data_IF_437779507746
#
_entry.id   IF_437779507746
#
_cell.length_a   1.000
_cell.length_b   1.000
_cell.length_c   1.000
_cell.angle_alpha   90.00
_cell.angle_beta   90.00
_cell.angle_gamma   90.00
#
_symmetry.space_group_name_H-M   'P 1'
#
loop_
_entity.id
_entity.type
_entity.pdbx_description
1 polymer ?
#
# COMPACT_ATOMS: atom_id res chain seq x y z
N UNK A 1 27.91 10.94 -41.67
CA UNK A 1 27.63 10.93 -39.97
C UNK A 1 27.95 9.51 -39.63
N UNK A 2 27.04 8.59 -40.34
CA UNK A 2 26.60 7.30 -39.92
C UNK A 2 28.08 6.27 -40.39
N UNK A 3 28.99 6.87 -41.38
CA UNK A 3 30.00 6.30 -41.90
C UNK A 3 31.50 6.76 -40.50
N UNK A 4 31.29 7.71 -39.65
CA UNK A 4 32.35 8.25 -38.88
C UNK A 4 32.30 7.55 -37.95
N UNK A 5 30.87 7.13 -37.41
CA UNK A 5 30.57 6.77 -36.11
C UNK A 5 31.19 4.89 -36.23
N UNK A 6 30.81 4.31 -37.58
CA UNK A 6 31.61 2.76 -37.77
C UNK A 6 33.49 3.07 -37.39
N UNK A 7 33.63 4.22 -38.12
CA UNK A 7 34.78 4.06 -38.06
C UNK A 7 35.70 3.62 -37.30
N UNK A 8 35.28 4.64 -35.64
CA UNK A 8 35.40 5.22 -34.89
C UNK A 8 35.44 4.09 -33.59
N UNK A 9 33.91 3.36 -34.17
CA UNK A 9 33.82 1.66 -33.52
C UNK A 9 35.09 0.80 -33.71
N UNK A 10 34.95 0.74 -34.71
CA UNK A 10 36.25 -0.36 -35.37
C UNK A 10 37.65 0.00 -35.06
N UNK A 11 37.47 1.74 -34.92
CA UNK A 11 39.49 2.30 -34.25
C UNK A 11 39.37 1.90 -32.58
N UNK A 12 37.85 1.64 -31.95
CA UNK A 12 37.81 1.43 -30.47
C UNK A 12 37.95 0.10 -30.21
N UNK A 13 37.44 -1.16 -31.32
CA UNK A 13 37.94 -2.36 -30.92
C UNK A 13 38.90 -2.87 -31.11
N UNK A 14 39.71 -2.39 -32.17
CA UNK A 14 40.62 -2.62 -32.61
C UNK A 14 42.61 -1.56 -32.21
N UNK A 15 41.77 -0.05 -31.71
CA UNK A 15 42.63 0.25 -31.49
C UNK A 15 43.46 -0.09 -30.84
N UNK A 16 43.34 -0.68 -29.50
CA UNK A 16 43.75 -0.84 -28.52
C UNK A 16 44.69 -2.55 -28.49
N UNK A 17 44.66 -2.95 -30.23
CA UNK A 17 45.72 -3.62 -30.73
C UNK A 17 47.00 -3.02 -31.13
N UNK A 18 46.90 -1.33 -31.50
CA UNK A 18 48.00 -0.78 -31.98
C UNK A 18 48.86 0.04 -31.25
N UNK A 19 47.97 0.42 -29.91
CA UNK A 19 48.58 1.09 -28.84
C UNK A 19 49.37 0.43 -27.72
N UNK A 20 49.11 -0.52 -27.88
CA UNK A 20 50.06 -1.96 -26.54
C UNK A 20 49.37 -1.53 -25.31
N UNK A 21 48.22 -1.27 -25.08
CA UNK A 21 47.89 -0.34 -24.17
C UNK A 21 46.74 -2.05 -23.85
N UNK A 22 47.93 -2.73 -22.94
CA UNK A 22 46.85 -4.06 -21.98
C UNK A 22 46.09 -3.51 -21.28
N UNK A 23 44.47 -3.79 -21.66
CA UNK A 23 43.47 -3.67 -20.75
C UNK A 23 44.23 -4.30 -19.17
N UNK A 24 44.19 -3.66 -18.28
CA UNK A 24 44.09 -4.64 -17.03
C UNK A 24 43.42 -5.80 -16.90
N UNK A 25 43.95 -6.88 -16.80
CA UNK A 25 43.63 -8.24 -16.64
C UNK A 25 42.33 -8.09 -15.90
N UNK A 26 41.04 -8.37 -16.51
CA UNK A 26 39.48 -8.58 -16.00
C UNK A 26 40.14 -9.44 -14.36
N UNK A 27 40.00 -8.84 -13.30
CA UNK A 27 40.18 -9.45 -12.30
C UNK A 27 39.26 -11.16 -12.56
N UNK A 28 39.99 -12.04 -11.68
CA UNK A 28 39.95 -13.23 -11.78
C UNK A 28 38.39 -13.49 -10.64
N UNK A 29 38.01 -12.57 -10.42
CA UNK A 29 36.96 -12.50 -9.84
C UNK A 29 35.89 -11.89 -10.24
N UNK A 30 34.60 -12.57 -10.10
CA UNK A 30 33.46 -12.07 -10.76
C UNK A 30 32.99 -11.03 -10.48
N UNK A 31 32.07 -10.16 -11.69
CA UNK A 31 31.74 -9.02 -10.79
C UNK A 31 30.74 -8.56 -9.80
N UNK A 32 30.13 -9.91 -9.81
CA UNK A 32 29.42 -10.25 -8.68
C UNK A 32 29.93 -10.10 -7.04
N UNK A 33 30.95 -10.66 -7.15
CA UNK A 33 31.61 -11.02 -6.08
C UNK A 33 32.75 -9.84 -5.77
N UNK A 34 33.43 -9.24 -6.77
CA UNK A 34 34.14 -7.88 -6.45
C UNK A 34 32.91 -6.64 -6.26
N UNK A 35 31.79 -6.69 -6.57
CA UNK A 35 30.50 -5.62 -5.93
C UNK A 35 30.09 -6.14 -4.36
N UNK A 36 30.09 -7.14 -4.36
CA UNK A 36 29.41 -7.31 -2.95
C UNK A 36 30.79 -7.50 -1.61
N UNK A 37 32.34 -7.90 -2.17
CA UNK A 37 33.03 -7.18 -1.66
C UNK A 37 33.08 -5.89 -1.02
N UNK A 38 32.69 -4.88 -1.73
CA UNK A 38 32.63 -3.48 -1.28
C UNK A 38 31.52 -3.38 -1.01
N UNK A 39 30.25 -3.94 -1.09
CA UNK A 39 28.91 -3.55 -0.20
C UNK A 39 29.36 -3.98 0.73
N UNK A 40 29.11 -5.22 1.14
CA UNK A 40 29.63 -5.69 2.42
C UNK A 40 30.52 -5.38 3.72
N UNK A 41 31.64 -4.66 2.87
CA UNK A 41 32.96 -4.05 3.75
C UNK A 41 33.05 -2.70 3.47
N UNK A 42 33.07 -2.30 2.33
CA UNK A 42 32.56 -0.56 2.92
C UNK A 42 31.87 -0.07 2.78
N UNK A 43 30.79 -0.28 2.39
CA UNK A 43 29.60 0.64 2.42
C UNK A 43 27.97 -0.12 3.23
N UNK A 44 28.44 -1.28 4.20
CA UNK A 44 27.57 -1.98 5.22
C UNK A 44 26.55 -0.82 5.54
N UNK A 45 27.15 0.29 6.20
CA UNK A 45 25.89 1.05 6.47
C UNK A 45 25.04 1.92 5.38
N UNK A 46 25.58 1.89 4.43
CA UNK A 46 24.85 2.87 2.93
C UNK A 46 23.34 1.24 2.57
N UNK A 47 24.18 0.19 2.60
CA UNK A 47 23.43 -0.74 1.73
C UNK A 47 22.17 -1.01 3.23
N UNK A 48 22.46 -0.72 4.64
CA UNK A 48 21.29 -0.99 5.64
C UNK A 48 20.39 0.01 5.49
N UNK A 49 21.04 1.40 4.99
CA UNK A 49 19.84 2.78 4.98
C UNK A 49 19.14 2.43 3.84
N UNK A 50 19.48 1.85 2.52
CA UNK A 50 18.65 1.46 1.19
C UNK A 50 17.38 0.06 1.47
N UNK A 51 18.17 -0.39 2.66
CA UNK A 51 16.93 -1.92 3.02
C UNK A 51 15.99 -0.67 4.05
N UNK A 52 16.08 0.24 4.98
CA UNK A 52 15.27 1.16 5.59
C UNK A 52 14.28 1.81 4.63
N UNK A 53 14.80 2.18 3.10
CA UNK A 53 14.60 3.25 2.13
C UNK A 53 13.18 2.32 1.92
N UNK A 54 13.65 1.04 1.64
CA UNK A 54 12.69 -0.23 0.36
C UNK A 54 12.06 -0.54 1.23
N UNK A 55 12.09 -0.60 3.04
CA UNK A 55 11.10 -0.67 3.75
C UNK A 55 10.09 0.74 4.05
N UNK A 56 10.25 1.45 4.17
CA UNK A 56 9.31 2.60 4.69
C UNK A 56 8.84 2.70 2.82
N UNK A 57 9.14 2.55 1.81
CA UNK A 57 8.69 2.24 0.38
C UNK A 57 7.59 1.29 0.63
N UNK A 58 7.78 0.66 0.70
CA UNK A 58 6.81 -1.02 1.02
C UNK A 58 5.45 -0.14 1.42
N UNK A 59 5.59 0.36 3.06
CA UNK A 59 4.25 0.90 3.80
C UNK A 59 3.86 2.16 3.23
N UNK A 60 4.59 2.84 2.88
CA UNK A 60 4.18 4.13 1.83
C UNK A 60 3.38 3.77 0.32
N UNK A 61 3.87 2.87 -0.06
CA UNK A 61 2.74 2.36 -0.97
C UNK A 61 1.21 1.70 -1.02
N UNK A 62 1.37 0.73 0.19
CA UNK A 62 0.71 0.39 0.60
C UNK A 62 -0.44 1.16 1.50
N UNK A 63 -0.10 1.95 2.47
CA UNK A 63 -0.74 3.17 3.03
C UNK A 63 -1.45 4.71 1.94
N UNK A 64 -0.97 4.50 0.69
CA UNK A 64 -1.07 5.50 -0.11
C UNK A 64 -2.42 4.94 -0.96
N UNK A 65 -2.22 4.06 -1.50
CA UNK A 65 -3.60 3.06 -2.11
C UNK A 65 -4.57 2.21 -0.96
N UNK A 66 -4.61 2.44 0.10
CA UNK A 66 -5.40 2.49 1.27
C UNK A 66 -6.38 3.42 1.17
N UNK A 67 -8.24 3.16 0.43
CA UNK A 67 -9.32 3.74 0.61
C UNK A 67 -9.89 3.60 1.22
N UNK A 68 -10.67 4.94 2.25
CA UNK A 68 -11.51 4.15 2.94
C UNK A 68 -12.66 4.61 2.18
N UNK A 69 -13.70 3.58 2.41
CA UNK A 69 -15.05 4.08 1.37
C UNK A 69 -15.89 4.97 2.62
N UNK A 70 -16.28 6.01 1.98
CA UNK A 70 -17.32 6.55 2.30
C UNK A 70 -18.70 5.78 2.28
N UNK A 71 -19.52 6.32 3.16
CA UNK A 71 -21.15 5.87 3.15
C UNK A 71 -21.51 4.51 4.04
N UNK A 72 -19.73 3.86 4.60
CA UNK A 72 -19.98 2.93 5.38
C UNK A 72 -20.22 3.07 6.61
N UNK A 73 -21.75 2.88 7.43
CA UNK A 73 -21.89 2.77 8.82
C UNK A 73 -21.36 2.01 9.50
N UNK A 74 -20.70 2.72 10.34
CA UNK A 74 -19.74 2.19 11.74
C UNK A 74 -20.46 1.94 12.83
N UNK A 75 -20.61 0.68 13.23
CA UNK A 75 -21.16 0.55 14.51
C UNK A 75 -20.50 0.47 15.80
N UNK A 76 -20.91 1.74 16.51
CA UNK A 76 -19.77 1.32 17.86
C UNK A 76 -20.96 -0.03 19.24
N UNK A 77 -19.92 -0.99 19.16
CA UNK A 77 -20.38 -1.95 19.89
C UNK A 77 -20.80 -2.07 20.86
N UNK A 78 -19.88 -0.82 21.60
CA UNK A 78 -20.20 -0.49 23.02
C UNK A 78 -21.32 -0.18 23.32
N UNK A 79 -22.28 1.03 22.33
CA UNK A 79 -23.28 1.71 22.20
C UNK A 79 -24.70 0.68 21.55
N UNK A 80 -24.00 -0.24 21.16
CA UNK A 80 -25.45 -1.63 20.62
C UNK A 80 -25.58 -2.44 21.80
N UNK A 81 -24.75 -2.65 22.71
CA UNK A 81 -24.63 -3.56 23.55
C UNK A 81 -25.62 -2.84 24.74
N UNK A 82 -25.68 -1.81 25.02
CA UNK A 82 -25.47 -0.48 26.27
C UNK A 82 -27.53 0.06 25.82
N UNK A 83 -27.89 -0.59 24.66
CA UNK A 83 -29.16 -0.26 24.00
C UNK A 83 -30.24 -1.02 25.31
N UNK A 84 -31.32 -0.08 25.52
CA UNK A 84 -32.26 -0.65 26.71
C UNK A 84 -33.23 -0.92 25.86
N UNK A 85 -34.32 -1.69 26.05
CA UNK A 85 -35.73 -2.53 25.50
C UNK A 85 -36.63 -0.70 25.30
N UNK A 86 -36.87 -0.35 26.34
CA UNK A 86 -37.41 1.35 26.15
C UNK A 86 -36.85 2.16 25.17
N UNK A 87 -35.54 1.74 24.64
CA UNK A 87 -34.97 2.72 23.57
C UNK A 87 -35.46 2.33 22.24
N UNK A 88 -36.11 0.91 22.44
CA UNK A 88 -35.99 0.07 20.68
C UNK A 88 -37.51 -0.33 20.56
N UNK A 89 -38.35 -0.67 21.24
CA UNK A 89 -39.61 -1.41 20.99
C UNK A 89 -40.86 -0.19 21.64
N UNK A 90 -41.40 0.29 21.44
CA UNK A 90 -42.94 0.79 21.82
C UNK A 90 -43.80 -0.03 21.96
N UNK A 91 -44.60 -0.36 23.00
CA UNK A 91 -45.62 -1.43 23.33
C UNK A 91 -47.16 -0.61 23.34
N UNK A 92 -47.91 -0.70 21.86
CA UNK A 92 -49.06 -0.19 21.43
C UNK A 92 -50.35 -1.01 21.36
N UNK A 93 -51.34 -0.72 22.60
CA UNK A 93 -52.58 -1.34 22.85
C UNK A 93 -53.03 -0.88 21.65
N UNK A 94 -53.75 -2.20 20.47
CA UNK A 94 -54.74 -1.72 19.60
C UNK A 94 -55.88 -2.73 20.04
N UNK A 95 -57.10 -1.92 19.89
CA UNK A 95 -58.86 -2.75 19.54
C UNK A 95 -58.77 -4.11 18.14
N UNK A 96 -59.48 -5.39 18.80
CA UNK A 96 -59.84 -6.05 18.44
C UNK A 96 -60.07 -6.27 16.67
N UNK A 97 -60.13 -6.28 16.09
CA UNK A 97 -60.74 -5.90 14.60
C UNK A 97 -60.01 -4.72 14.17
N UNK A 98 -58.84 -4.20 14.40
CA UNK A 98 -58.27 -3.08 13.94
C UNK A 98 -57.11 -3.58 13.26
N UNK A 99 -56.45 -2.95 11.86
CA UNK A 99 -56.25 -3.39 10.82
C UNK A 99 -54.95 -2.74 10.93
N UNK A 100 -53.40 -2.69 10.66
CA UNK A 100 -52.34 -2.09 11.02
C UNK A 100 -51.85 -0.59 10.37
N UNK A 101 -53.16 -0.76 8.90
CA UNK A 101 -53.12 0.96 9.12
C UNK A 101 -53.76 2.09 10.47
N UNK A 102 -54.49 1.58 10.98
CA UNK A 102 -55.19 2.41 11.81
C UNK A 102 -54.31 2.69 12.99
N UNK A 103 -53.13 2.16 13.28
CA UNK A 103 -52.28 2.15 14.41
C UNK A 103 -51.26 3.79 14.15
N UNK A 104 -51.01 3.74 12.91
CA UNK A 104 -50.23 5.11 12.22
C UNK A 104 -51.08 6.57 12.86
N UNK A 105 -52.13 6.09 13.03
CA UNK A 105 -52.31 7.75 12.96
C UNK A 105 -53.07 7.88 15.08
N UNK A 106 -52.92 6.72 15.43
CA UNK A 106 -53.24 6.92 16.73
C UNK A 106 -51.93 7.85 17.81
N UNK A 107 -52.04 9.10 18.19
CA UNK A 107 -51.41 9.85 19.54
C UNK A 107 -51.02 9.13 20.51
N UNK A 108 -49.52 9.54 20.56
CA UNK A 108 -49.17 8.46 21.83
C UNK A 108 -49.92 9.25 22.98
N UNK A 109 -50.57 10.53 23.17
CA UNK A 109 -51.03 10.53 24.57
C UNK A 109 -52.43 9.98 24.69
N UNK A 110 -52.88 9.22 24.33
CA UNK A 110 -53.82 8.17 24.48
C UNK A 110 -53.69 6.91 24.56
N UNK A 111 -52.74 6.20 25.11
CA UNK A 111 -51.58 4.73 24.98
C UNK A 111 -51.32 4.22 26.40
N UNK A 112 -52.24 5.50 27.28
CA UNK A 112 -51.89 4.53 28.81
C UNK A 112 -53.15 4.84 29.22
N UNK A 113 -53.69 3.39 29.78
CA UNK A 113 -54.72 2.98 30.22
C UNK A 113 -54.55 1.38 30.65
#
# INVERSE_FOLDING_TARGET
VGGILVFELVAAIYGDAFNGVTLPAAPDISNTRALGNVLYTKYMYLFQVAGLILLVAMIGAISLTMRRRVGVRRQVIAQQNARRRDESVEVVDVPVGAGARTIANVPSSKREG
#
